data_IF_225034556144
#
_entry.id   IF_225034556144
#
_cell.length_a   1.000
_cell.length_b   1.000
_cell.length_c   1.000
_cell.angle_alpha   90.00
_cell.angle_beta   90.00
_cell.angle_gamma   90.00
#
_symmetry.space_group_name_H-M   'P 1'
#
loop_
_entity.id
_entity.type
_entity.pdbx_description
1 polymer ?
#
# COMPACT_ATOMS: atom_id res chain seq x y z
N UNK A 1 5.01 -8.76 30.76
CA UNK A 1 5.00 -8.42 29.36
C UNK A 1 6.25 -8.19 28.82
N UNK A 2 6.60 -9.47 27.94
CA UNK A 2 8.09 -9.22 27.14
C UNK A 2 7.80 -8.73 25.84
N UNK A 3 8.38 -7.58 25.25
CA UNK A 3 8.80 -7.21 24.18
C UNK A 3 9.80 -7.68 23.89
N UNK A 4 8.71 -8.66 22.84
CA UNK A 4 10.05 -9.44 21.88
C UNK A 4 10.58 -8.10 21.10
N UNK A 5 12.28 -8.44 21.12
CA UNK A 5 13.08 -7.30 20.57
C UNK A 5 13.27 -8.15 19.23
N UNK A 6 12.20 -8.11 17.94
CA UNK A 6 12.82 -8.02 16.58
C UNK A 6 13.50 -7.28 16.00
N UNK A 7 14.96 -7.87 16.31
CA UNK A 7 15.78 -7.52 15.85
C UNK A 7 16.26 -7.41 14.24
N UNK A 8 15.94 -6.34 13.35
CA UNK A 8 15.60 -6.08 11.98
C UNK A 8 16.94 -6.14 11.58
N UNK A 9 17.47 -7.51 10.97
CA UNK A 9 18.33 -7.61 10.40
C UNK A 9 17.70 -7.43 8.75
N UNK A 10 17.94 -5.70 8.17
CA UNK A 10 17.99 -5.25 7.02
C UNK A 10 18.27 -4.05 6.89
N UNK A 11 19.38 -3.39 5.73
CA UNK A 11 19.46 -2.25 5.77
C UNK A 11 17.96 -1.63 5.70
N UNK A 12 18.11 -0.38 6.62
CA UNK A 12 16.65 0.56 6.55
C UNK A 12 17.06 1.26 5.26
N UNK A 13 15.97 0.65 4.25
CA UNK A 13 16.16 1.58 3.36
C UNK A 13 15.63 2.79 3.27
N UNK A 14 16.48 3.57 3.65
CA UNK A 14 16.92 5.16 4.08
C UNK A 14 17.02 5.65 2.78
N UNK A 15 16.78 5.21 1.43
CA UNK A 15 16.48 6.41 0.38
C UNK A 15 15.90 7.63 0.59
N UNK A 16 16.46 8.76 0.51
CA UNK A 16 15.84 10.13 0.49
C UNK A 16 14.77 9.86 -0.81
N UNK A 17 13.11 10.37 -0.69
CA UNK A 17 12.63 9.98 -1.06
C UNK A 17 11.81 11.53 -1.27
N UNK A 18 11.80 12.37 -2.80
CA UNK A 18 11.11 13.60 -2.43
C UNK A 18 10.12 13.70 -3.12
N UNK A 19 8.83 14.24 -2.08
CA UNK A 19 7.45 14.08 -2.93
C UNK A 19 7.25 15.62 -3.31
N UNK A 20 6.99 16.07 -4.34
CA UNK A 20 6.28 17.33 -5.02
C UNK A 20 4.73 16.73 -4.83
N UNK A 21 4.46 18.21 -4.18
CA UNK A 21 3.06 18.44 -3.49
C UNK A 21 2.34 19.86 -4.44
N UNK A 22 1.02 20.09 -4.50
CA UNK A 22 0.40 21.30 -4.33
C UNK A 22 0.44 22.08 -2.93
N UNK A 23 0.47 23.24 -2.90
CA UNK A 23 0.12 24.09 -1.42
C UNK A 23 -1.21 23.29 -0.54
N UNK A 24 -2.55 22.56 -1.68
CA UNK A 24 -3.14 22.28 -1.25
C UNK A 24 -3.00 20.72 -0.87
N UNK A 25 -2.59 20.01 -1.61
CA UNK A 25 -2.37 18.47 -1.86
C UNK A 25 -1.55 18.12 0.30
N UNK A 26 -1.16 19.09 0.16
CA UNK A 26 0.34 19.67 1.47
C UNK A 26 -0.86 19.74 2.89
N UNK A 27 -1.50 20.91 2.84
CA UNK A 27 -2.45 21.51 3.62
C UNK A 27 -3.11 20.21 3.78
N UNK A 28 -4.01 19.26 3.21
CA UNK A 28 -4.89 18.19 3.10
C UNK A 28 -4.12 16.92 4.06
N UNK A 29 -2.83 16.56 3.45
CA UNK A 29 -2.00 15.89 4.46
C UNK A 29 -1.41 15.92 5.43
N UNK A 30 -1.19 17.04 6.32
CA UNK A 30 -0.85 17.53 7.17
C UNK A 30 -2.65 17.36 8.19
N UNK A 31 -3.25 17.75 7.71
CA UNK A 31 -4.85 17.68 8.38
C UNK A 31 -5.10 16.30 8.43
N UNK A 32 -4.77 15.52 7.61
CA UNK A 32 -4.87 14.02 7.91
C UNK A 32 -3.86 12.94 9.09
N UNK A 33 -2.59 13.38 9.10
CA UNK A 33 -1.54 13.46 9.82
C UNK A 33 -2.23 13.71 11.58
N UNK A 34 -2.65 14.68 11.47
CA UNK A 34 -3.12 15.31 12.40
C UNK A 34 -4.19 14.73 13.74
N UNK A 35 -4.86 14.50 12.55
CA UNK A 35 -6.74 13.90 12.81
C UNK A 35 -6.34 12.08 12.96
N UNK A 36 -4.87 11.85 12.54
CA UNK A 36 -4.50 10.50 12.49
C UNK A 36 -3.82 10.48 14.03
N UNK A 37 -3.69 11.13 14.88
CA UNK A 37 -2.50 11.29 15.70
C UNK A 37 -0.81 10.98 15.93
N UNK A 38 -0.71 11.43 14.19
CA UNK A 38 0.84 11.01 14.20
C UNK A 38 1.27 12.88 14.39
N UNK A 39 2.60 12.70 15.33
CA UNK A 39 3.03 13.98 15.21
C UNK A 39 4.18 14.32 14.34
N UNK A 40 4.17 13.74 13.54
CA UNK A 40 4.97 14.26 11.96
C UNK A 40 4.14 13.76 10.01
N UNK A 41 3.92 14.86 9.61
CA UNK A 41 4.00 14.12 8.21
C UNK A 41 4.27 12.91 7.55
N UNK A 42 5.93 13.12 8.31
CA UNK A 42 6.57 12.28 7.10
C UNK A 42 6.10 10.60 8.22
N UNK A 43 6.11 10.18 9.63
CA UNK A 43 5.99 9.30 9.91
C UNK A 43 4.57 8.67 9.78
N UNK A 44 3.25 9.72 9.19
CA UNK A 44 1.93 9.39 8.83
C UNK A 44 2.10 8.70 7.20
N UNK A 45 2.89 9.62 6.84
CA UNK A 45 3.28 8.83 5.21
C UNK A 45 3.59 7.43 4.86
N UNK A 46 4.98 7.45 5.97
CA UNK A 46 5.67 5.94 6.22
C UNK A 46 4.60 4.91 6.42
N UNK A 47 3.89 5.30 7.25
CA UNK A 47 2.79 4.43 7.99
C UNK A 47 1.90 3.83 6.89
N UNK A 48 1.38 4.54 6.27
CA UNK A 48 0.49 4.55 4.80
C UNK A 48 1.30 3.65 3.86
N UNK A 49 1.95 3.85 3.54
CA UNK A 49 2.88 2.79 2.39
C UNK A 49 3.38 2.22 3.20
N UNK A 50 3.59 1.71 4.34
CA UNK A 50 4.20 -0.16 5.12
C UNK A 50 2.88 -0.35 5.41
N UNK A 51 1.86 0.14 5.42
CA UNK A 51 0.69 0.03 6.40
C UNK A 51 -0.53 -0.35 5.41
N UNK A 52 -0.64 -0.57 3.86
CA UNK A 52 -1.39 -0.22 3.12
C UNK A 52 -2.73 -0.93 4.23
N UNK A 53 -4.15 -0.01 3.54
CA UNK A 53 -5.40 -0.03 4.81
C UNK A 53 -5.33 -1.80 4.00
N UNK A 54 -6.72 -2.41 4.71
CA UNK A 54 -7.21 -3.92 4.46
C UNK A 54 -7.67 -3.65 3.30
N UNK A 55 -8.46 -2.97 3.21
CA UNK A 55 -9.13 -2.81 1.97
C UNK A 55 -8.50 -1.92 0.68
N UNK A 56 -7.52 -1.67 0.61
CA UNK A 56 -6.22 -1.54 -0.47
C UNK A 56 -5.61 -2.51 -0.82
N UNK A 57 -5.57 -3.77 0.13
CA UNK A 57 -4.72 -4.89 -0.11
C UNK A 57 -6.31 -6.21 -0.29
N UNK A 58 -7.32 -5.87 -0.23
CA UNK A 58 -8.46 -6.35 -0.93
C UNK A 58 -8.83 -6.21 -2.26
N UNK A 59 -8.82 -4.88 -2.18
CA UNK A 59 -8.79 -4.53 -3.72
C UNK A 59 -8.31 -5.25 -4.42
N UNK A 60 -6.84 -5.02 -3.97
CA UNK A 60 -6.11 -5.86 -4.95
C UNK A 60 -6.32 -7.18 -5.09
N UNK A 61 -6.34 -7.77 -3.99
CA UNK A 61 -6.88 -9.69 -4.61
C UNK A 61 -7.77 -9.38 -5.49
N UNK A 62 -8.72 -8.65 -5.07
CA UNK A 62 -10.23 -8.83 -6.15
C UNK A 62 -9.38 -8.48 -7.79
N UNK A 63 -8.75 -7.26 -7.70
CA UNK A 63 -8.45 -7.38 -8.90
C UNK A 63 -7.47 -8.29 -9.81
N UNK A 64 -6.92 -9.24 -9.15
CA UNK A 64 -5.94 -10.37 -9.55
C UNK A 64 -6.88 -11.67 -9.50
N UNK A 65 -7.99 -11.74 -8.41
CA UNK A 65 -8.54 -12.81 -8.57
C UNK A 65 -9.61 -12.65 -10.23
N UNK A 66 -10.15 -11.59 -10.80
CA UNK A 66 -10.36 -11.31 -11.68
C UNK A 66 -9.92 -11.49 -12.82
N UNK A 67 -8.17 -10.54 -12.92
CA UNK A 67 -7.58 -11.10 -14.35
C UNK A 67 -6.72 -12.30 -14.45
N UNK A 68 -6.88 -13.83 -13.44
CA UNK A 68 -7.45 -14.53 -13.39
C UNK A 68 -8.30 -15.40 -14.12
N UNK A 69 -9.58 -14.94 -13.61
CA UNK A 69 -10.69 -15.74 -14.20
C UNK A 69 -10.87 -15.63 -15.59
N UNK A 70 -10.97 -14.27 -15.81
CA UNK A 70 -10.83 -13.79 -16.94
C UNK A 70 -9.84 -14.73 -18.40
N UNK A 71 -8.16 -14.74 -17.82
CA UNK A 71 -7.52 -15.46 -18.32
C UNK A 71 -7.43 -17.06 -18.50
N UNK A 72 -8.58 -17.43 -17.33
CA UNK A 72 -8.96 -19.15 -17.57
C UNK A 72 -9.81 -19.18 -18.76
N UNK A 73 -11.35 -17.98 -18.62
CA UNK A 73 -12.35 -18.20 -19.36
C UNK A 73 -11.52 -18.16 -21.00
N UNK A 74 -10.66 -17.34 -21.71
CA UNK A 74 -10.32 -17.11 -22.88
C UNK A 74 -9.16 -18.98 -23.06
N UNK A 75 -8.80 -19.23 -22.36
CA UNK A 75 -7.95 -20.81 -22.55
C UNK A 75 -9.11 -21.42 -22.44
N UNK A 76 -10.09 -21.79 -21.83
CA UNK A 76 -11.21 -22.63 -22.10
C UNK A 76 -11.80 -22.56 -23.37
N UNK A 77 -12.41 -21.14 -23.43
CA UNK A 77 -13.07 -21.36 -25.27
C UNK A 77 -12.39 -21.55 -26.13
N UNK A 78 -10.66 -21.06 -25.96
CA UNK A 78 -9.96 -21.61 -27.19
C UNK A 78 -9.64 -23.19 -27.15
N UNK A 79 -9.93 -23.92 -26.14
CA UNK A 79 -10.05 -25.04 -26.36
C UNK A 79 -11.26 -25.91 -26.60
N UNK A 80 -12.39 -24.85 -26.82
CA UNK A 80 -13.57 -25.18 -26.96
C UNK A 80 -13.95 -25.23 -28.41
N UNK A 81 -13.05 -24.36 -29.24
CA UNK A 81 -12.86 -23.94 -30.71
C UNK A 81 -12.04 -24.79 -31.85
N UNK A 82 -11.49 -26.14 -31.17
CA UNK A 82 -10.85 -27.39 -32.01
C UNK A 82 -11.89 -28.44 -31.83
#
# INVERSE_FOLDING_TARGET
MRINNFTQYGERANYPFQMRLTKNQKMRLMAMADASGFKTVTGYVRFILFNSTFDLKLNRILEIVKELQEKQNLTELSKKAK
#
